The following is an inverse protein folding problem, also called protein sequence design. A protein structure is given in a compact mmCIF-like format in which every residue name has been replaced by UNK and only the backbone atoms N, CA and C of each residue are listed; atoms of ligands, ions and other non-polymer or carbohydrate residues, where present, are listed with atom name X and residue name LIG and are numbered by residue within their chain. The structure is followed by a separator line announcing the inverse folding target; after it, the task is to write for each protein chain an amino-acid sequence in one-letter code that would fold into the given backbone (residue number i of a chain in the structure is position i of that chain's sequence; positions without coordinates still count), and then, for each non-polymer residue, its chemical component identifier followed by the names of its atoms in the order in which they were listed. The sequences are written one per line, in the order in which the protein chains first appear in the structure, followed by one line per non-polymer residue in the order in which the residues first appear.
data_IF_597557779676
#
_entry.id   IF_597557779676
#
_cell.length_a   1.000
_cell.length_b   1.000
_cell.length_c   1.000
_cell.angle_alpha   90.00
_cell.angle_beta   90.00
_cell.angle_gamma   90.00
#
_symmetry.space_group_name_H-M   'P 1'
#
loop_
_entity.id
_entity.type
_entity.pdbx_description
1 polymer ?
#
# COMPACT_ATOMS: atom_id res chain seq x y z
N UNK A 1 -4.22 -7.66 3.61
CA UNK A 1 -3.69 -6.75 2.82
C UNK A 1 -2.36 -7.10 1.95
N UNK A 2 -2.24 -6.67 0.86
CA UNK A 2 -0.93 -6.61 0.55
C UNK A 2 -0.43 -5.27 -0.34
N UNK A 3 0.87 -5.20 -0.34
CA UNK A 3 1.25 -3.88 -1.27
C UNK A 3 2.29 -4.29 -2.64
N UNK A 4 2.48 -3.80 -3.35
CA UNK A 4 3.34 -3.75 -4.77
C UNK A 4 4.91 -2.86 -3.96
N UNK A 5 5.54 -3.40 -3.82
CA UNK A 5 7.07 -3.41 -3.79
C UNK A 5 7.63 -2.69 -5.59
N UNK A 6 9.02 -1.80 -5.13
CA UNK A 6 9.51 -1.46 -6.54
C UNK A 6 9.93 -2.27 -7.49
N UNK A 7 10.06 -3.85 -6.95
CA UNK A 7 10.15 -4.97 -7.92
C UNK A 7 9.18 -5.77 -8.62
N UNK A 8 8.11 -5.24 -7.95
CA UNK A 8 6.61 -5.66 -8.64
C UNK A 8 6.41 -6.46 -7.86
N UNK A 9 7.10 -6.94 -6.57
CA UNK A 9 6.27 -8.18 -5.91
C UNK A 9 5.46 -7.62 -4.87
N UNK A 10 4.47 -8.33 -4.75
CA UNK A 10 3.11 -8.77 -3.46
C UNK A 10 3.91 -8.53 -2.23
N UNK A 11 4.15 -7.70 -1.37
CA UNK A 11 4.51 -8.20 -0.19
C UNK A 11 3.28 -8.02 1.37
N UNK A 12 2.96 -8.71 2.14
CA UNK A 12 1.78 -8.47 3.04
C UNK A 12 1.67 -7.32 3.76
N UNK A 13 1.02 -6.38 4.04
CA UNK A 13 1.02 -5.58 5.07
C UNK A 13 0.93 -5.87 6.58
N UNK A 14 1.25 -6.49 7.38
CA UNK A 14 0.92 -7.37 8.39
C UNK A 14 -0.45 -5.72 9.42
N UNK A 15 -1.21 -6.76 9.93
CA UNK A 15 -1.46 -5.72 10.86
C UNK A 15 -0.95 -5.83 12.22
N UNK A 16 -0.78 -4.46 12.63
CA UNK A 16 -0.20 -4.17 13.87
C UNK A 16 -1.02 -3.37 15.27
N UNK A 17 -1.34 -4.12 15.97
CA UNK A 17 -2.14 -3.78 17.22
C UNK A 17 -1.73 -1.92 17.72
N UNK A 18 -3.10 -1.26 18.04
CA UNK A 18 -3.36 -0.43 17.90
C UNK A 18 -2.86 0.43 17.12
N UNK A 19 -2.57 -0.02 15.57
CA UNK A 19 -2.41 0.87 14.42
C UNK A 19 -3.26 1.15 13.70
N UNK A 20 -2.78 1.83 12.54
CA UNK A 20 -3.50 2.24 11.20
C UNK A 20 -2.79 1.99 10.04
N UNK A 21 -2.68 1.66 9.27
CA UNK A 21 -2.53 1.43 7.58
C UNK A 21 -2.73 2.62 6.55
N UNK A 22 -2.01 3.11 6.80
CA UNK A 22 -2.67 5.20 5.82
C UNK A 22 -1.66 4.77 4.67
N UNK A 23 -2.51 4.90 3.42
CA UNK A 23 -1.46 4.41 1.64
C UNK A 23 -2.43 6.04 1.55
N UNK A 24 -1.30 6.67 0.67
CA UNK A 24 -0.99 7.74 0.18
C UNK A 24 -1.66 7.80 -1.56
N UNK A 25 -2.84 8.40 -1.80
CA UNK A 25 -3.62 8.51 -3.38
C UNK A 25 -2.73 9.15 -4.37
N UNK A 26 -3.14 9.03 -5.70
CA UNK A 26 -2.20 9.95 -6.58
C UNK A 26 -2.80 11.25 -6.70
N UNK A 27 -3.22 12.05 -5.46
CA UNK A 27 -3.40 13.46 -5.31
C UNK A 27 -2.23 13.91 -4.70
N UNK A 28 -2.03 12.96 -3.89
CA UNK A 28 -0.60 13.38 -2.54
C UNK A 28 0.85 12.95 -3.58
N UNK A 29 0.71 12.30 -4.51
CA UNK A 29 1.33 12.07 -5.51
C UNK A 29 1.88 13.35 -6.55
N UNK A 30 0.97 13.24 -6.70
CA UNK A 30 0.71 14.93 -7.87
C UNK A 30 1.46 16.15 -6.85
N UNK A 31 0.91 16.44 -6.17
CA UNK A 31 0.95 17.43 -4.90
C UNK A 31 2.49 17.79 -4.50
N UNK A 32 3.32 16.50 -4.35
CA UNK A 32 4.49 15.80 -3.93
C UNK A 32 5.44 16.22 -4.78
N UNK A 33 5.41 16.40 -6.00
CA UNK A 33 6.26 15.90 -7.36
C UNK A 33 6.46 14.88 -7.42
N UNK A 34 5.90 13.84 -7.01
CA UNK A 34 6.35 12.18 -6.99
C UNK A 34 7.07 12.01 -6.13
N UNK A 35 7.36 12.46 -4.73
CA UNK A 35 8.43 12.60 -3.80
C UNK A 35 7.41 11.52 -2.74
N UNK A 36 5.98 11.27 -2.89
CA UNK A 36 5.49 9.72 -2.34
C UNK A 36 4.23 9.42 -3.41
N UNK A 37 4.89 7.85 -3.07
CA UNK A 37 4.18 6.84 -4.39
C UNK A 37 2.48 6.53 -4.03
N UNK A 38 1.77 6.80 -4.78
CA UNK A 38 0.49 6.30 -4.97
C UNK A 38 0.86 4.70 -5.43
N UNK A 39 0.89 3.87 -4.43
CA UNK A 39 1.41 2.69 -3.94
C UNK A 39 -0.05 1.39 -4.80
N UNK A 40 0.60 0.76 -5.35
CA UNK A 40 -0.79 -0.43 -5.64
C UNK A 40 -0.91 -1.27 -4.02
N UNK A 41 -2.56 -1.47 -3.98
CA UNK A 41 -2.87 -2.61 -3.17
C UNK A 41 -3.91 -3.25 -3.12
N UNK A 42 -3.76 -4.42 -2.45
CA UNK A 42 -5.07 -5.27 -2.68
C UNK A 42 -5.55 -6.31 -1.76
N UNK A 43 -6.56 -7.22 -1.62
CA UNK A 43 -6.98 -7.92 -0.37
C UNK A 43 -7.22 -9.06 -1.40
N UNK A 44 -6.71 -9.78 -0.79
CA UNK A 44 -6.83 -11.49 -0.84
C UNK A 44 -7.90 -12.34 -0.14
N UNK A 45 -8.58 -12.54 -0.17
CA UNK A 45 -9.43 -13.47 0.53
C UNK A 45 -8.44 -14.86 0.26
N UNK A 46 -8.18 -15.14 1.98
CA UNK A 46 -7.74 -16.45 2.05
C UNK A 46 -8.16 -17.75 2.68
N UNK A 47 -9.33 -17.78 3.08
CA UNK A 47 -10.45 -18.62 3.39
C UNK A 47 -10.36 -19.52 2.73
N UNK A 48 -10.47 -20.62 2.81
CA UNK A 48 -10.83 -22.28 2.46
C UNK A 48 -12.23 -22.39 2.61
#
# INVERSE_FOLDING_TARGET
LEIQNKNGEWVGAPPLEETFVINLGNIMQIWSNGRFSSTPHRVINRSN
#
